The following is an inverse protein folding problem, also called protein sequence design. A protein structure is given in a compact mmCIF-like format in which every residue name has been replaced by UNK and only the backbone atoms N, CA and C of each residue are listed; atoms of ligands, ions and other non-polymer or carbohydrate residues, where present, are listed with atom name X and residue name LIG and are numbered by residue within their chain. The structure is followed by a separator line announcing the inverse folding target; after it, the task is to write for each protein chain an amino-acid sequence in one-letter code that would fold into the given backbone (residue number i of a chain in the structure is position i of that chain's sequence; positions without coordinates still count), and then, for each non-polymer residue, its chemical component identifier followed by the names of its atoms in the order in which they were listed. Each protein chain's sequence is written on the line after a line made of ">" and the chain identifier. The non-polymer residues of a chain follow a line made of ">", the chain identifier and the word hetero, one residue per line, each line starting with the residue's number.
data_IF_675998002103
#
_entry.id   IF_675998002103
#
_cell.length_a   1.000
_cell.length_b   1.000
_cell.length_c   1.000
_cell.angle_alpha   90.00
_cell.angle_beta   90.00
_cell.angle_gamma   90.00
#
_symmetry.space_group_name_H-M   'P 1'
#
loop_
_entity.id
_entity.type
_entity.pdbx_description
1 polymer ?
#
# COMPACT_ATOMS: atom_id res chain seq x y z
N UNK A 1 -12.99 2.43 -7.99
CA UNK A 1 -13.81 3.26 -6.89
C UNK A 1 -13.21 4.41 -6.90
N UNK A 2 -14.16 5.35 -6.78
CA UNK A 2 -13.75 6.89 -6.62
C UNK A 2 -13.46 7.20 -5.04
N UNK A 3 -12.36 8.01 -4.52
CA UNK A 3 -12.45 8.41 -3.12
C UNK A 3 -13.24 9.74 -2.91
N UNK A 4 -13.75 9.78 -1.57
CA UNK A 4 -14.58 10.73 -1.82
C UNK A 4 -14.18 11.88 -0.44
N UNK A 5 -14.97 13.32 -0.29
CA UNK A 5 -13.92 14.29 0.54
C UNK A 5 -14.31 13.72 1.83
N UNK A 6 -15.55 12.73 2.46
CA UNK A 6 -16.00 12.76 3.86
C UNK A 6 -14.43 11.25 3.81
N UNK A 7 -14.62 10.68 3.25
CA UNK A 7 -13.50 9.16 3.21
C UNK A 7 -12.13 10.28 3.44
N UNK A 8 -11.64 10.97 2.72
CA UNK A 8 -10.44 12.24 2.84
C UNK A 8 -10.13 12.78 4.37
N UNK A 9 -11.51 13.44 4.69
CA UNK A 9 -11.27 13.85 6.08
C UNK A 9 -11.81 12.88 6.81
N UNK A 10 -12.18 11.59 6.89
CA UNK A 10 -12.20 10.85 8.12
C UNK A 10 -10.60 10.22 8.15
N UNK A 11 -10.17 9.81 6.67
CA UNK A 11 -8.78 9.79 7.21
C UNK A 11 -7.77 10.48 7.71
N UNK A 12 -7.57 12.03 7.13
CA UNK A 12 -7.20 13.02 7.82
C UNK A 12 -7.25 12.69 9.48
N UNK A 13 -8.23 12.68 10.13
CA UNK A 13 -8.44 12.57 11.21
C UNK A 13 -8.01 11.23 11.64
N UNK A 14 -8.12 10.24 10.95
CA UNK A 14 -7.79 8.69 11.35
C UNK A 14 -6.46 9.13 11.99
N UNK A 15 -5.29 9.77 10.74
CA UNK A 15 -4.19 9.63 11.34
C UNK A 15 -3.45 10.43 11.95
N UNK A 16 -4.22 11.94 12.31
CA UNK A 16 -4.28 12.80 13.71
C UNK A 16 -3.94 11.76 14.72
N UNK A 17 -5.41 11.18 14.95
CA UNK A 17 -5.70 10.54 16.25
C UNK A 17 -4.95 9.06 16.21
N UNK A 18 -4.51 8.63 15.30
CA UNK A 18 -3.35 6.96 15.36
C UNK A 18 -2.14 7.91 15.59
N UNK A 19 -1.46 9.22 15.69
CA UNK A 19 -0.22 9.62 15.79
C UNK A 19 0.29 9.87 17.08
N UNK A 20 1.39 9.76 17.19
CA UNK A 20 1.78 10.04 18.70
C UNK A 20 1.69 11.39 19.20
N UNK A 21 1.16 12.93 18.51
CA UNK A 21 0.32 13.79 18.73
C UNK A 21 -0.89 13.30 19.72
N UNK A 22 -1.78 12.45 19.04
CA UNK A 22 -2.81 11.77 19.70
C UNK A 22 -2.77 11.44 21.42
N UNK A 23 -1.96 10.88 21.55
CA UNK A 23 -1.47 10.22 22.42
C UNK A 23 -1.14 11.04 23.70
N UNK A 24 -0.29 12.00 23.09
CA UNK A 24 -0.10 13.68 23.98
C UNK A 24 -1.18 14.42 24.29
N UNK A 25 -1.62 14.75 23.39
CA UNK A 25 -3.45 15.57 23.67
C UNK A 25 -3.89 14.74 24.86
N UNK A 26 -4.26 13.48 24.74
CA UNK A 26 -4.75 12.42 25.74
C UNK A 26 -4.09 13.04 26.92
N UNK A 27 -3.27 12.81 27.47
CA UNK A 27 -1.82 12.47 27.78
C UNK A 27 -2.36 14.52 28.91
N UNK A 28 -1.94 15.26 28.37
CA UNK A 28 -2.30 16.81 28.74
C UNK A 28 -3.88 17.10 29.22
N UNK A 29 -4.51 16.29 28.47
CA UNK A 29 -6.23 16.43 28.85
C UNK A 29 -6.35 15.53 30.55
N UNK A 30 -5.63 14.86 30.67
CA UNK A 30 -5.57 13.65 32.11
C UNK A 30 -5.12 14.12 32.82
N UNK A 31 -3.53 15.38 32.44
CA UNK A 31 -3.11 15.99 33.43
C UNK A 31 -3.42 16.95 33.50
N UNK A 32 -4.46 17.37 33.02
CA UNK A 32 -4.95 19.44 33.28
C UNK A 32 -6.21 19.06 34.46
N UNK A 33 -6.76 17.16 34.23
CA UNK A 33 -7.58 16.90 34.78
C UNK A 33 -7.44 16.60 36.37
N UNK A 34 -6.48 16.11 36.39
CA UNK A 34 -5.78 15.88 37.66
C UNK A 34 -5.31 16.64 38.53
N UNK A 35 -4.71 18.37 37.66
CA UNK A 35 -4.27 18.61 38.45
C UNK A 35 -5.60 20.32 38.89
N UNK A 36 -6.45 20.20 38.00
CA UNK A 36 -7.81 20.71 38.50
C UNK A 36 -8.53 20.02 39.80
N UNK A 37 -8.35 18.61 40.05
CA UNK A 37 -8.89 17.86 40.95
C UNK A 37 -8.06 17.88 42.10
N UNK A 38 -6.81 18.47 42.33
CA UNK A 38 -6.53 18.42 43.48
C UNK A 38 -6.24 19.92 43.93
N UNK A 39 -6.20 20.97 42.95
CA UNK A 39 -6.23 21.84 43.27
C UNK A 39 -7.81 22.75 44.05
N UNK A 40 -8.75 21.95 43.83
CA UNK A 40 -10.12 21.86 44.56
C UNK A 40 -9.81 21.37 45.48
N UNK A 41 -9.61 20.24 45.94
CA UNK A 41 -9.63 19.27 47.06
C UNK A 41 -8.62 20.10 48.02
N UNK A 42 -7.25 20.45 47.79
CA UNK A 42 -6.52 21.34 48.58
C UNK A 42 -7.03 22.60 48.77
N UNK A 43 -8.00 23.16 47.93
CA UNK A 43 -8.80 24.66 48.57
C UNK A 43 -10.01 24.08 49.51
N UNK A 44 -10.59 23.01 49.57
CA UNK A 44 -11.13 21.98 50.43
C UNK A 44 -10.97 22.36 51.95
N UNK A 45 -9.64 21.44 51.72
CA UNK A 45 -8.90 21.10 52.90
C UNK A 45 -8.07 21.91 54.03
N UNK A 46 -7.91 23.33 53.21
CA UNK A 46 -7.46 24.43 53.90
C UNK A 46 -8.12 25.59 53.25
N UNK A 47 -9.94 25.83 54.21
CA UNK A 47 -10.40 27.01 53.79
C UNK A 47 -9.60 28.36 53.97
N UNK A 48 -8.91 28.94 53.03
CA UNK A 48 -8.88 30.33 53.51
C UNK A 48 -9.73 31.24 52.47
N UNK A 49 -10.89 30.34 51.62
CA UNK A 49 -12.21 31.03 50.91
C UNK A 49 -13.07 31.13 51.88
N UNK A 50 -14.15 31.37 51.25
CA UNK A 50 -15.66 31.70 51.69
C UNK A 50 -16.23 30.74 51.16
N UNK A 51 -17.33 29.96 51.92
CA UNK A 51 -18.10 28.96 51.82
C UNK A 51 -18.55 29.04 50.17
N UNK A 52 -19.48 30.60 50.20
CA UNK A 52 -19.70 30.73 48.93
C UNK A 52 -18.97 30.71 47.47
N UNK A 53 -17.39 30.14 47.75
CA UNK A 53 -16.45 30.75 46.89
C UNK A 53 -15.83 29.19 46.98
N UNK A 54 -16.18 28.26 47.81
CA UNK A 54 -15.95 26.92 48.02
C UNK A 54 -17.02 26.15 47.27
N UNK A 55 -17.92 26.47 47.32
CA UNK A 55 -19.55 25.64 46.23
C UNK A 55 -19.49 26.19 44.84
N UNK A 56 -18.96 27.37 44.53
CA UNK A 56 -18.53 27.50 43.30
C UNK A 56 -17.03 26.65 42.37
N UNK A 57 -16.12 26.60 43.19
CA UNK A 57 -15.42 25.73 42.74
C UNK A 57 -15.65 24.59 42.67
N UNK A 58 -16.05 23.91 43.22
CA UNK A 58 -16.50 22.42 43.72
C UNK A 58 -17.02 22.10 41.93
N UNK A 59 -19.08 22.92 42.21
CA UNK A 59 -19.70 23.22 41.13
C UNK A 59 -18.27 23.10 39.29
N UNK A 60 -17.81 24.37 39.09
CA UNK A 60 -16.78 24.43 38.30
C UNK A 60 -15.81 22.97 38.08
N UNK A 61 -15.41 22.00 39.17
CA UNK A 61 -14.77 21.25 39.25
C UNK A 61 -15.70 20.04 38.79
N UNK A 62 -16.91 19.71 39.37
CA UNK A 62 -18.05 19.22 38.49
C UNK A 62 -17.95 19.19 37.21
N UNK A 63 -18.13 20.09 36.99
CA UNK A 63 -18.25 20.86 35.26
C UNK A 63 -17.01 20.51 34.57
N UNK A 64 -15.92 20.84 34.56
CA UNK A 64 -14.53 20.43 34.08
C UNK A 64 -14.07 18.53 34.05
N UNK A 65 -14.32 18.59 34.98
CA UNK A 65 -14.18 16.64 34.84
C UNK A 65 -15.54 15.94 34.16
N UNK A 66 -16.86 16.16 34.05
CA UNK A 66 -17.65 16.26 32.97
C UNK A 66 -16.84 16.37 31.50
N UNK A 67 -16.65 17.75 31.55
CA UNK A 67 -15.97 18.15 29.98
C UNK A 67 -14.72 17.45 29.40
N UNK A 68 -14.48 17.39 30.44
CA UNK A 68 -12.46 16.40 30.22
C UNK A 68 -13.16 14.94 30.18
N UNK A 69 -13.93 14.34 30.26
CA UNK A 69 -14.34 13.04 30.32
C UNK A 69 -15.18 12.95 28.96
N UNK A 70 -15.77 13.49 28.51
CA UNK A 70 -17.02 13.60 27.23
C UNK A 70 -15.87 14.09 26.13
N UNK A 71 -15.02 14.72 26.41
CA UNK A 71 -13.83 15.23 25.55
C UNK A 71 -13.23 13.91 25.24
N UNK A 72 -12.91 13.09 25.94
CA UNK A 72 -11.88 11.75 25.90
C UNK A 72 -12.60 10.77 25.14
N UNK A 73 -13.99 10.56 25.62
CA UNK A 73 -14.88 9.76 24.98
C UNK A 73 -15.37 9.97 23.26
N UNK A 74 -15.33 11.60 22.92
CA UNK A 74 -15.43 11.66 21.26
C UNK A 74 -14.35 11.79 20.60
N UNK A 75 -13.17 11.92 21.43
CA UNK A 75 -12.01 11.39 21.04
C UNK A 75 -11.75 9.84 20.52
N UNK A 76 -12.27 9.10 21.43
CA UNK A 76 -12.12 7.95 20.96
C UNK A 76 -13.06 7.36 20.26
N UNK A 77 -13.96 8.28 19.99
CA UNK A 77 -15.09 7.64 18.86
C UNK A 77 -14.62 7.94 17.78
N UNK A 78 -14.16 9.45 17.52
CA UNK A 78 -13.28 9.34 15.95
C UNK A 78 -12.19 9.17 15.96
N UNK A 79 -11.60 8.06 16.72
CA UNK A 79 -10.70 7.06 16.64
C UNK A 79 -11.25 5.84 15.93
N UNK A 80 -12.38 5.13 16.58
CA UNK A 80 -13.10 4.42 15.82
C UNK A 80 -14.02 4.17 14.67
N UNK A 81 -14.26 5.27 13.93
CA UNK A 81 -14.86 5.92 13.11
C UNK A 81 -14.17 6.16 12.04
N UNK A 82 -12.84 6.60 12.10
CA UNK A 82 -11.82 6.32 11.41
C UNK A 82 -10.74 4.96 11.18
N UNK A 83 -10.65 4.47 12.03
CA UNK A 83 -10.44 2.98 11.55
C UNK A 83 -11.35 2.13 10.70
N UNK A 84 -10.52 2.20 9.49
CA UNK A 84 -10.94 0.67 8.42
C UNK A 84 -10.75 1.82 6.92
N UNK A 85 -10.59 3.39 7.26
CA UNK A 85 -10.43 3.80 5.81
C UNK A 85 -9.15 3.68 5.42
N UNK A 86 -8.97 3.38 4.18
CA UNK A 86 -7.77 3.27 3.34
C UNK A 86 -7.62 4.12 2.89
N UNK A 87 -5.82 4.63 3.11
CA UNK A 87 -5.28 5.95 2.36
C UNK A 87 -5.53 5.95 0.95
N UNK A 88 -5.83 6.98 0.56
CA UNK A 88 -6.29 7.13 -0.83
C UNK A 88 -4.72 6.90 -1.81
N UNK A 89 -3.98 7.00 -1.46
CA UNK A 89 -2.18 6.07 -1.92
C UNK A 89 -2.31 4.69 -1.95
N UNK A 90 -3.06 3.41 -1.52
CA UNK A 90 -3.82 2.55 -1.70
C UNK A 90 -3.62 1.82 -3.07
N UNK A 91 -2.85 1.28 -3.09
CA UNK A 91 -2.11 -0.12 -4.38
C UNK A 91 -2.70 -1.07 -4.46
N UNK A 92 -2.87 -1.66 -5.80
CA UNK A 92 -3.75 -2.70 -5.72
C UNK A 92 -2.99 -3.55 -6.88
N UNK A 93 -3.44 -4.68 -7.20
CA UNK A 93 -3.43 -5.11 -8.37
C UNK A 93 -4.43 -5.07 -9.48
N UNK A 94 -4.08 -4.81 -10.40
CA UNK A 94 -5.30 -4.82 -11.50
C UNK A 94 -5.75 -6.27 -11.96
N UNK A 95 -6.75 -6.19 -12.03
CA UNK A 95 -7.90 -7.25 -12.72
C UNK A 95 -7.39 -7.97 -14.03
N UNK A 96 -6.47 -7.45 -14.87
CA UNK A 96 -6.57 -7.70 -16.19
C UNK A 96 -4.93 -8.40 -15.79
N UNK A 97 -4.36 -9.25 -16.45
CA UNK A 97 -3.08 -9.43 -16.58
C UNK A 97 -2.09 -9.02 -18.18
N UNK A 98 -1.38 -8.38 -18.63
CA UNK A 98 -1.04 -8.13 -19.07
C UNK A 98 0.33 -8.70 -20.00
N UNK A 99 0.25 -9.07 -21.40
CA UNK A 99 1.57 -9.73 -22.20
C UNK A 99 2.38 -8.58 -21.86
N UNK A 100 3.61 -8.22 -20.97
CA UNK A 100 4.81 -7.72 -20.70
C UNK A 100 6.16 -8.93 -21.63
N UNK A 101 6.33 -9.42 -21.91
CA UNK A 101 7.30 -10.32 -22.88
C UNK A 101 7.03 -11.41 -23.41
N UNK A 102 7.57 -11.68 -24.64
CA UNK A 102 7.28 -12.79 -25.36
C UNK A 102 8.90 -13.36 -25.90
N UNK A 103 9.00 -14.83 -25.56
CA UNK A 103 10.60 -15.25 -25.63
C UNK A 103 10.38 -16.69 -26.50
N UNK A 104 11.67 -17.19 -26.56
CA UNK A 104 11.98 -18.58 -26.97
C UNK A 104 13.12 -19.03 -25.81
N UNK A 105 12.69 -20.61 -25.09
CA UNK A 105 13.48 -20.80 -24.00
C UNK A 105 14.67 -21.26 -24.33
N UNK A 106 15.96 -20.77 -24.00
CA UNK A 106 16.83 -21.00 -24.33
C UNK A 106 17.65 -22.24 -23.67
N UNK A 107 17.42 -22.22 -22.00
CA UNK A 107 17.69 -23.68 -21.25
C UNK A 107 16.49 -23.49 -20.25
N UNK A 108 16.48 -24.64 -19.81
CA UNK A 108 15.65 -25.25 -18.92
C UNK A 108 16.11 -26.03 -17.78
N UNK A 109 15.86 -25.99 -16.32
CA UNK A 109 16.28 -26.94 -15.47
C UNK A 109 15.45 -27.22 -14.38
N UNK A 110 14.15 -28.62 -14.98
CA UNK A 110 13.45 -28.86 -14.66
C UNK A 110 13.07 -29.13 -13.08
N UNK A 111 14.69 -29.67 -12.28
CA UNK A 111 15.46 -30.26 -11.42
C UNK A 111 15.47 -29.07 -10.53
N UNK A 112 15.89 -28.15 -10.87
CA UNK A 112 16.29 -26.65 -10.30
C UNK A 112 15.41 -25.42 -10.41
N UNK A 113 14.00 -25.84 -11.04
CA UNK A 113 13.31 -24.72 -11.28
C UNK A 113 13.87 -23.34 -11.98
N UNK A 114 14.84 -23.38 -12.51
CA UNK A 114 15.25 -22.60 -13.45
C UNK A 114 15.42 -22.91 -15.37
N UNK A 115 15.19 -21.06 -15.38
CA UNK A 115 14.78 -21.27 -16.79
C UNK A 115 15.29 -20.14 -17.57
N UNK A 116 15.94 -20.09 -18.54
CA UNK A 116 16.66 -18.78 -19.47
C UNK A 116 15.39 -18.48 -20.58
N UNK A 117 14.87 -17.21 -20.87
CA UNK A 117 13.95 -16.92 -21.63
C UNK A 117 14.93 -15.90 -22.85
N UNK A 118 14.77 -15.85 -23.96
CA UNK A 118 15.48 -15.00 -24.85
C UNK A 118 14.31 -14.34 -25.47
N UNK A 119 13.97 -12.78 -25.38
CA UNK A 119 12.77 -12.06 -25.45
C UNK A 119 13.72 -11.56 -26.90
N UNK A 120 11.99 -11.27 -27.99
CA UNK A 120 12.28 -10.87 -29.03
C UNK A 120 12.64 -11.75 -30.54
N UNK A 121 13.43 -13.08 -30.42
CA UNK A 121 13.60 -14.05 -31.12
C UNK A 121 15.27 -13.83 -32.18
N UNK A 122 15.48 -12.33 -31.69
CA UNK A 122 16.74 -12.01 -32.07
C UNK A 122 17.88 -12.20 -31.08
N UNK A 123 19.21 -12.75 -31.44
CA UNK A 123 20.26 -12.43 -30.54
C UNK A 123 21.16 -11.30 -30.85
N UNK A 124 20.20 -10.35 -30.31
CA UNK A 124 21.13 -9.24 -29.37
C UNK A 124 21.21 -9.51 -28.09
N UNK A 125 23.35 -9.81 -27.96
CA UNK A 125 24.16 -10.13 -26.81
C UNK A 125 23.23 -9.03 -25.55
N UNK A 126 23.05 -9.67 -24.63
CA UNK A 126 22.52 -9.27 -23.55
C UNK A 126 21.48 -9.15 -22.37
N UNK A 127 20.23 -9.06 -23.06
CA UNK A 127 18.79 -9.33 -22.51
C UNK A 127 18.09 -10.56 -22.39
N UNK A 128 18.71 -11.45 -21.35
CA UNK A 128 18.28 -12.67 -21.41
C UNK A 128 17.02 -12.55 -20.06
N UNK A 129 16.19 -13.72 -19.92
CA UNK A 129 15.50 -13.19 -18.74
C UNK A 129 15.89 -14.27 -18.09
N UNK A 130 16.08 -14.39 -17.14
CA UNK A 130 16.40 -15.37 -16.18
C UNK A 130 15.37 -15.47 -15.63
N UNK A 131 14.83 -16.80 -14.81
CA UNK A 131 13.90 -16.92 -14.18
C UNK A 131 15.14 -17.63 -12.48
N UNK A 132 14.74 -17.74 -11.68
CA UNK A 132 15.01 -18.29 -10.86
C UNK A 132 14.57 -19.03 -9.87
N UNK A 133 14.36 -20.17 -9.12
CA UNK A 133 13.52 -20.52 -8.36
C UNK A 133 13.21 -19.82 -6.67
N UNK A 134 12.42 -19.41 -6.26
CA UNK A 134 12.18 -18.78 -4.76
C UNK A 134 12.33 -17.19 -5.14
N UNK A 135 12.62 -16.71 -6.38
CA UNK A 135 12.63 -15.24 -6.34
C UNK A 135 11.55 -14.56 -5.70
N UNK A 136 11.95 -13.81 -4.71
CA UNK A 136 10.79 -13.05 -3.72
C UNK A 136 9.81 -11.88 -4.92
N UNK A 137 8.93 -11.72 -4.58
CA UNK A 137 8.06 -10.75 -5.30
C UNK A 137 8.59 -10.08 -4.93
N UNK A 138 8.74 -8.74 -6.29
CA UNK A 138 9.07 -7.01 -6.17
C UNK A 138 8.18 -6.41 -5.24
N UNK A 139 8.54 -6.22 -4.23
CA UNK A 139 7.18 -5.17 -3.12
C UNK A 139 7.65 -4.06 -3.18
N UNK A 140 6.06 -2.87 -3.04
CA UNK A 140 6.18 -1.20 -3.25
C UNK A 140 8.10 -1.22 -1.79
N UNK A 141 8.34 -0.30 -2.32
CA UNK A 141 9.45 0.08 -1.08
C UNK A 141 10.63 -1.02 -2.05
N UNK A 142 10.78 -1.68 -2.66
CA UNK A 142 11.94 -3.00 -2.80
C UNK A 142 13.02 -1.89 -3.57
N UNK A 143 14.32 -1.48 -2.53
CA UNK A 143 15.48 -0.91 -3.99
C UNK A 143 16.17 -1.59 -4.58
N UNK A 144 16.22 -0.75 -5.51
CA UNK A 144 17.20 -1.30 -7.05
C UNK A 144 16.82 -2.68 -8.07
N UNK A 145 14.90 -2.10 -8.18
CA UNK A 145 15.20 -3.15 -8.95
C UNK A 145 15.49 -3.23 -10.28
N UNK A 146 15.42 -4.55 -11.50
CA UNK A 146 15.81 -4.05 -12.33
C UNK A 146 14.54 -5.26 -13.46
N UNK A 147 14.60 -4.78 -14.59
CA UNK A 147 13.08 -5.47 -15.90
C UNK A 147 13.27 -6.92 -15.67
N UNK A 148 12.33 -7.29 -15.18
CA UNK A 148 11.71 -8.72 -15.19
C UNK A 148 12.00 -9.16 -13.81
N UNK A 149 12.52 -8.72 -12.60
CA UNK A 149 12.60 -8.57 -11.10
C UNK A 149 11.38 -9.76 -10.68
N UNK A 150 11.54 -10.54 -10.40
CA UNK A 150 10.40 -11.33 -9.13
C UNK A 150 9.87 -12.02 -10.04
N UNK A 151 10.10 -12.73 -11.71
CA UNK A 151 9.56 -13.43 -12.59
C UNK A 151 9.46 -14.52 -12.07
N UNK A 152 8.01 -15.39 -11.80
CA UNK A 152 8.48 -16.83 -11.41
C UNK A 152 7.55 -17.44 -12.42
N UNK A 153 7.54 -18.82 -12.43
CA UNK A 153 7.27 -20.05 -13.07
C UNK A 153 6.36 -21.39 -12.06
N UNK A 154 5.12 -21.24 -12.30
CA UNK A 154 4.60 -22.45 -11.57
C UNK A 154 5.18 -23.92 -12.45
N UNK A 155 5.27 -24.92 -11.13
CA UNK A 155 5.68 -26.31 -11.40
C UNK A 155 5.14 -27.12 -12.23
N UNK A 156 3.60 -26.28 -12.56
CA UNK A 156 2.98 -27.80 -13.36
C UNK A 156 3.10 -26.68 -14.62
N UNK A 157 3.59 -25.55 -15.07
CA UNK A 157 3.95 -25.02 -16.83
C UNK A 157 5.42 -25.32 -16.64
N UNK A 158 6.22 -25.29 -15.87
CA UNK A 158 7.72 -26.01 -16.21
C UNK A 158 7.65 -27.16 -16.19
N UNK A 159 7.19 -27.84 -15.79
CA UNK A 159 7.19 -29.68 -16.83
C UNK A 159 6.97 -29.65 -18.21
N UNK A 160 6.20 -28.50 -18.66
CA UNK A 160 5.56 -28.68 -19.81
C UNK A 160 6.43 -27.50 -20.92
N UNK A 161 7.59 -27.34 -20.45
CA UNK A 161 8.78 -25.79 -21.12
C UNK A 161 10.23 -27.25 -21.62
N UNK A 162 10.62 -27.03 -22.84
CA UNK A 162 11.74 -27.42 -23.04
C UNK A 162 12.16 -26.80 -23.70
N UNK A 163 13.69 -27.02 -24.45
CA UNK A 163 14.11 -25.83 -24.49
C UNK A 163 13.70 -25.61 -25.76
N UNK A 164 13.62 -24.49 -26.25
CA UNK A 164 13.14 -24.15 -27.95
C UNK A 164 11.58 -23.63 -27.79
N UNK A 165 11.07 -23.96 -26.99
CA UNK A 165 9.53 -24.10 -26.58
C UNK A 165 9.60 -22.15 -26.92
N UNK A 166 8.54 -21.66 -27.28
CA UNK A 166 8.18 -20.07 -27.22
C UNK A 166 7.19 -19.82 -25.85
N UNK A 167 7.41 -19.00 -25.22
CA UNK A 167 6.62 -18.65 -23.47
C UNK A 167 6.46 -16.89 -23.83
N UNK A 168 5.28 -16.65 -23.36
CA UNK A 168 4.67 -15.43 -22.73
C UNK A 168 4.99 -15.16 -21.34
N UNK A 169 5.14 -14.25 -20.98
CA UNK A 169 5.57 -13.55 -19.61
C UNK A 169 4.10 -12.46 -19.96
N UNK A 170 3.37 -12.50 -18.70
CA UNK A 170 2.32 -11.90 -18.48
C UNK A 170 2.38 -11.50 -16.51
N UNK A 171 2.15 -10.22 -16.59
CA UNK A 171 2.00 -9.80 -14.96
C UNK A 171 0.78 -8.95 -14.91
N UNK A 172 0.23 -8.51 -13.51
CA UNK A 172 -0.55 -7.98 -13.00
C UNK A 172 -0.16 -6.38 -12.97
N UNK A 173 -0.62 -5.42 -13.68
CA UNK A 173 0.25 -4.26 -13.16
C UNK A 173 -0.28 -3.18 -11.54
N UNK A 174 0.42 -2.98 -11.05
CA UNK A 174 0.56 -1.71 -10.19
C UNK A 174 -0.72 -0.94 -10.27
N UNK A 175 -1.83 -0.80 -9.81
CA UNK A 175 -2.99 0.42 -10.15
C UNK A 175 -3.39 1.07 -8.27
N UNK A 176 -3.43 2.31 -8.78
CA UNK A 176 -4.31 2.96 -7.44
C UNK A 176 -5.93 2.16 -7.47
N UNK A 177 -5.98 2.08 -6.17
CA UNK A 177 -7.33 1.59 -6.02
C UNK A 177 -8.74 2.90 -6.08
N UNK A 178 -8.50 3.98 -5.95
CA UNK A 178 -9.21 5.17 -5.94
C UNK A 178 -8.24 5.74 -7.58
N UNK A 179 -9.54 5.75 -8.99
CA UNK A 179 -9.41 6.81 -9.69
C UNK A 179 -8.94 7.89 -10.31
N UNK A 180 -9.72 8.86 -8.50
CA UNK A 180 -9.42 10.17 -7.99
C UNK A 180 -8.23 10.75 -7.06
N UNK A 181 -7.57 9.14 -6.81
CA UNK A 181 -6.35 9.15 -5.81
C UNK A 181 -5.38 10.76 -6.06
N UNK A 182 -5.07 10.76 -7.03
CA UNK A 182 -4.47 12.68 -7.48
C UNK A 182 -5.10 13.46 -6.78
N UNK A 183 -6.79 13.75 -7.06
CA UNK A 183 -7.03 14.76 -6.09
C UNK A 183 -6.77 14.99 -4.52
N UNK A 184 -6.23 13.93 -3.65
CA UNK A 184 -6.27 13.65 -2.57
C UNK A 184 -5.10 13.24 -2.23
N UNK A 185 -4.09 12.69 -3.05
CA UNK A 185 -2.60 12.09 -3.06
C UNK A 185 -1.71 13.44 -2.71
N UNK A 186 -0.47 13.47 -2.15
CA UNK A 186 0.61 14.09 -1.96
C UNK A 186 1.54 13.14 -2.12
N UNK A 187 1.47 11.60 -2.07
CA UNK A 187 2.74 11.08 -2.56
C UNK A 187 3.34 10.64 -3.51
N UNK A 188 4.25 11.77 -4.03
CA UNK A 188 4.86 11.90 -4.97
C UNK A 188 6.22 10.55 -5.45
N UNK A 189 6.26 9.74 -4.07
CA UNK A 189 7.22 8.94 -4.00
C UNK A 189 6.79 7.64 -4.30
N UNK A 190 5.56 7.55 -3.76
CA UNK A 190 4.66 6.30 -4.23
C UNK A 190 3.94 6.33 -5.56
N UNK A 191 3.73 7.31 -5.75
CA UNK A 191 3.35 7.26 -7.63
C UNK A 191 4.44 7.12 -8.39
N UNK A 192 5.92 7.36 -7.99
CA UNK A 192 7.10 7.04 -8.90
C UNK A 192 7.44 5.49 -8.43
N UNK A 193 6.94 5.35 -7.98
CA UNK A 193 7.24 3.91 -7.20
C UNK A 193 6.28 2.88 -8.38
N UNK A 194 5.30 2.85 -8.07
CA UNK A 194 4.47 2.51 -8.99
C UNK A 194 4.67 2.38 -10.27
N UNK A 195 4.51 3.25 -10.93
CA UNK A 195 5.13 3.75 -11.79
C UNK A 195 6.46 3.12 -12.75
N UNK A 196 7.37 2.63 -11.82
CA UNK A 196 8.44 2.23 -11.84
C UNK A 196 8.27 0.46 -11.74
N UNK A 197 7.58 0.04 -11.11
CA UNK A 197 7.24 -1.58 -11.09
C UNK A 197 6.62 -1.53 -12.42
N UNK A 198 5.79 -1.03 -12.77
CA UNK A 198 5.09 -1.08 -13.94
C UNK A 198 5.61 -0.61 -15.48
N UNK A 199 6.61 0.11 -15.24
CA UNK A 199 8.03 -0.12 -16.48
C UNK A 199 8.81 -0.83 -16.16
N UNK A 200 8.71 -1.45 -15.13
CA UNK A 200 10.00 -2.43 -15.15
C UNK A 200 9.23 -4.05 -15.18
N UNK A 201 8.30 -4.19 -15.86
CA UNK A 201 7.52 -5.23 -16.34
C UNK A 201 7.63 -6.63 -15.06
N UNK A 202 7.66 -6.20 -13.83
CA UNK A 202 8.36 -7.21 -12.31
C UNK A 202 7.36 -7.90 -12.16
N UNK A 203 7.88 -9.09 -11.73
CA UNK A 203 6.55 -9.74 -10.87
C UNK A 203 5.55 -10.93 -12.20
N UNK A 204 6.26 -11.21 -13.15
CA UNK A 204 6.10 -11.83 -14.22
C UNK A 204 5.27 -13.43 -14.16
N UNK A 205 4.96 -13.99 -14.38
CA UNK A 205 4.34 -15.10 -14.59
C UNK A 205 4.30 -16.26 -15.97
N UNK A 206 5.39 -16.86 -16.19
CA UNK A 206 5.44 -17.43 -17.69
C UNK A 206 4.86 -18.22 -17.84
N UNK A 207 4.22 -18.57 -19.21
CA UNK A 207 3.33 -19.26 -19.54
C UNK A 207 3.57 -19.65 -21.27
N UNK A 208 3.79 -20.93 -21.13
CA UNK A 208 4.12 -21.74 -22.43
C UNK A 208 2.81 -21.28 -23.39
N UNK A 209 3.50 -20.76 -24.77
CA UNK A 209 2.64 -20.81 -26.01
C UNK A 209 2.55 -22.13 -26.83
N UNK A 210 1.57 -21.86 -27.18
CA UNK A 210 1.09 -23.51 -28.55
C UNK A 210 1.94 -22.90 -30.00
N UNK A 211 2.06 -21.95 -30.17
CA UNK A 211 2.90 -21.01 -31.46
C UNK A 211 3.93 -20.48 -31.57
N UNK A 212 4.57 -19.93 -32.20
CA UNK A 212 5.65 -18.73 -32.28
C UNK A 212 4.40 -17.23 -32.48
N UNK A 213 5.01 -16.69 -31.45
CA UNK A 213 3.88 -15.19 -30.80
C UNK A 213 4.55 -13.94 -32.08
N UNK A 214 5.64 -14.56 -33.20
CA UNK A 214 5.90 -13.17 -33.63
C UNK A 214 5.58 -14.08 -35.30
N UNK A 215 4.76 -14.73 -35.52
CA UNK A 215 4.19 -15.27 -36.52
C UNK A 215 2.90 -14.82 -37.84
N UNK A 216 2.50 -13.73 -36.68
CA UNK A 216 0.99 -13.24 -36.83
C UNK A 216 1.61 -11.55 -37.40
N UNK A 217 2.29 -11.10 -37.38
CA UNK A 217 2.77 -9.93 -38.01
C UNK A 217 3.15 -9.70 -39.78
N UNK A 218 3.15 -10.92 -40.54
CA UNK A 218 3.39 -10.63 -41.67
C UNK A 218 2.29 -10.64 -42.61
N UNK A 219 0.97 -11.18 -42.07
CA UNK A 219 -0.07 -11.46 -43.05
C UNK A 219 -1.14 -9.88 -43.27
N UNK A 220 -1.06 -9.18 -43.00
CA UNK A 220 -2.01 -8.07 -43.16
C UNK A 220 -1.23 -6.68 -43.44
N UNK A 221 0.57 -7.15 -44.09
CA UNK A 221 1.41 -5.96 -44.87
C UNK A 221 2.05 -6.33 -46.01
N UNK A 222 1.15 -6.64 -46.77
CA UNK A 222 1.98 -6.73 -48.63
C UNK A 222 0.03 -6.81 -49.25
N UNK A 223 -0.72 -5.19 -49.60
CA UNK A 223 -0.88 -4.67 -50.64
C UNK A 223 -1.43 -3.46 -50.14
N UNK A 224 -0.30 -2.98 -50.89
CA UNK A 224 -0.10 -1.45 -51.01
C UNK A 224 0.67 -0.99 -52.65
#
# INVERSE_FOLDING_TARGET
>A
MEYTNLQYFLFKIGNLLNSAIFAILVAVILATAIVVYFFAQASHDNPKLSESKLKKIKTCQKISLFIFGMLIVILFIGRYFSDGIDDPNTVINDKETRVIAKGKVLKVNHRKGTMIILPNGKKSSGNVIKITPNESHVMLGTPNMKKYDGTHIFKNQLNKIDVGDYVKIQNHQYIFKYKNHSKFSEDKKTEKQVKQINDYDVNGEVVKTKSNPYKYSYIYGLNS
#
